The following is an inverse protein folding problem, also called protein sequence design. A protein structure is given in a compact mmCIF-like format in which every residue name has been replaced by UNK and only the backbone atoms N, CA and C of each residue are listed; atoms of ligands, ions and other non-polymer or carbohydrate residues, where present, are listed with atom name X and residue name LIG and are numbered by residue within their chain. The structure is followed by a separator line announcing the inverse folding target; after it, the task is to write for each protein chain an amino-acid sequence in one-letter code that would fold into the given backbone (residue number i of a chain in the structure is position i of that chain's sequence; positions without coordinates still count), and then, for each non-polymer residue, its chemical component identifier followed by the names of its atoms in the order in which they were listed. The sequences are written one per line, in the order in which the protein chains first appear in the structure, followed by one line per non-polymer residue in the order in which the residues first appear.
data_IF_558570331948
#
_entry.id   IF_558570331948
#
_cell.length_a   1.000
_cell.length_b   1.000
_cell.length_c   1.000
_cell.angle_alpha   90.00
_cell.angle_beta   90.00
_cell.angle_gamma   90.00
#
_symmetry.space_group_name_H-M   'P 1'
#
loop_
_entity.id
_entity.type
_entity.pdbx_description
1 polymer ?
#
# COMPACT_ATOMS: atom_id res chain seq x y z
N UNK A 1 -3.54 35.69 6.13
CA UNK A 1 -4.58 34.69 5.63
C UNK A 1 -4.18 33.10 5.09
N UNK A 2 -4.59 32.41 6.32
CA UNK A 2 -4.67 30.88 5.80
C UNK A 2 -5.46 30.29 4.18
N UNK A 3 -5.22 30.40 3.31
CA UNK A 3 -5.94 29.61 2.39
C UNK A 3 -6.20 28.79 2.72
N UNK A 4 -7.76 28.01 3.28
CA UNK A 4 -7.75 27.42 3.35
C UNK A 4 -8.24 26.57 2.21
N UNK A 5 -7.51 25.39 2.34
CA UNK A 5 -7.93 24.18 1.29
C UNK A 5 -9.47 23.58 1.28
N UNK A 6 -10.05 23.78 0.49
CA UNK A 6 -10.89 23.29 -0.10
C UNK A 6 -10.85 21.29 0.70
N UNK A 7 -11.70 21.26 1.42
CA UNK A 7 -11.32 19.69 1.59
C UNK A 7 -12.44 19.32 1.72
N UNK A 8 -13.70 19.12 0.40
CA UNK A 8 -14.65 19.11 0.38
C UNK A 8 -14.79 17.82 -0.81
N UNK A 9 -13.60 17.48 -1.30
CA UNK A 9 -13.49 16.35 -2.44
C UNK A 9 -13.86 15.04 -1.63
N UNK A 10 -14.54 14.19 -2.92
CA UNK A 10 -15.25 13.04 -2.38
C UNK A 10 -14.65 12.04 -3.43
N UNK A 11 -14.30 12.58 -4.89
CA UNK A 11 -13.48 11.97 -5.67
C UNK A 11 -12.60 12.22 -5.89
N UNK A 12 -11.22 11.93 -6.48
CA UNK A 12 -10.28 12.10 -6.78
C UNK A 12 -9.89 13.53 -8.05
N UNK A 13 -11.09 12.78 -8.96
CA UNK A 13 -10.59 14.70 -9.45
C UNK A 13 -11.36 15.64 -9.36
N UNK A 14 -11.78 15.67 -7.93
CA UNK A 14 -12.25 16.63 -7.45
C UNK A 14 -11.00 17.38 -7.02
N UNK A 15 -10.11 16.45 -5.67
CA UNK A 15 -9.39 16.88 -5.38
C UNK A 15 -8.11 17.72 -6.70
N UNK A 16 -7.95 17.04 -7.44
CA UNK A 16 -7.41 17.61 -8.68
C UNK A 16 -7.79 18.67 -9.31
N UNK A 17 -8.77 19.28 -9.30
CA UNK A 17 -9.22 20.41 -9.85
C UNK A 17 -9.28 21.57 -8.96
N UNK A 18 -9.33 20.76 -7.37
CA UNK A 18 -8.59 22.16 -6.09
C UNK A 18 -7.04 21.92 -6.19
N UNK A 19 -6.29 21.30 -6.33
CA UNK A 19 -4.84 21.29 -6.44
C UNK A 19 -4.25 22.05 -7.65
N UNK A 20 -5.17 21.99 -8.78
CA UNK A 20 -5.30 23.05 -10.26
C UNK A 20 -5.41 24.58 -10.42
N UNK A 21 -5.87 24.66 -8.93
CA UNK A 21 -6.26 26.17 -8.75
C UNK A 21 -5.25 26.53 -7.93
N UNK A 22 -3.92 25.85 -7.01
CA UNK A 22 -3.52 25.90 -6.23
C UNK A 22 -1.91 25.99 -6.82
N UNK A 23 -0.95 27.13 -7.04
CA UNK A 23 0.78 27.25 -7.77
C UNK A 23 1.25 26.19 -6.91
N UNK A 24 1.17 24.76 -6.68
CA UNK A 24 2.08 24.33 -6.62
C UNK A 24 3.69 24.44 -7.04
N UNK A 25 4.37 24.57 -6.25
CA UNK A 25 6.06 24.75 -6.66
C UNK A 25 7.01 23.11 -7.24
N UNK A 26 5.86 22.25 -7.01
CA UNK A 26 6.35 21.08 -7.80
C UNK A 26 5.59 20.04 -8.24
N UNK A 27 5.48 19.29 -9.21
CA UNK A 27 4.83 18.40 -9.60
C UNK A 27 4.07 17.16 -8.43
N UNK A 28 2.93 16.85 -8.51
CA UNK A 28 2.13 16.24 -7.69
C UNK A 28 1.59 15.25 -8.16
N UNK A 29 1.35 13.96 -7.66
CA UNK A 29 1.03 12.50 -7.90
C UNK A 29 0.37 11.92 -6.99
N UNK A 30 -0.67 10.78 -7.02
CA UNK A 30 -1.00 10.56 -5.94
C UNK A 30 -1.39 8.90 -6.24
N UNK A 31 -1.39 7.79 -5.35
CA UNK A 31 -2.20 7.05 -5.21
C UNK A 31 -3.55 6.26 -4.74
N UNK A 32 -4.41 5.80 -4.94
CA UNK A 32 -5.71 5.55 -4.55
C UNK A 32 -5.44 4.09 -3.42
N UNK A 33 -5.69 4.77 -1.81
CA UNK A 33 -4.73 3.73 -0.79
C UNK A 33 -6.29 2.44 -0.79
N UNK A 34 -5.78 1.02 -0.32
CA UNK A 34 -6.43 0.49 -0.58
C UNK A 34 -7.10 -0.28 0.74
N UNK A 35 -6.58 0.62 1.95
CA UNK A 35 -7.19 0.17 3.73
C UNK A 35 -8.01 1.23 3.53
N UNK A 36 -7.98 2.78 2.51
CA UNK A 36 -8.69 3.66 2.92
C UNK A 36 -10.09 3.46 2.73
N UNK A 37 -10.46 2.57 1.30
CA UNK A 37 -11.00 2.55 0.48
C UNK A 37 -11.78 0.93 1.30
N UNK A 38 -11.03 0.25 1.75
CA UNK A 38 -11.84 -0.73 1.89
C UNK A 38 -12.44 -0.41 3.76
N UNK A 39 -11.68 0.30 4.19
CA UNK A 39 -12.58 1.08 5.93
C UNK A 39 -13.75 1.96 5.49
N UNK A 40 -14.16 2.36 4.51
CA UNK A 40 -15.47 3.15 4.03
C UNK A 40 -16.09 1.97 4.11
N UNK A 41 -15.97 1.17 2.87
CA UNK A 41 -17.00 0.02 2.44
C UNK A 41 -17.56 -0.80 4.01
N UNK A 42 -16.33 -1.10 4.58
CA UNK A 42 -16.02 -2.04 5.73
C UNK A 42 -16.79 -1.02 6.99
N UNK A 43 -17.00 0.13 7.27
CA UNK A 43 -17.52 0.83 8.21
C UNK A 43 -16.27 0.75 9.36
N UNK A 44 -14.97 0.72 9.25
CA UNK A 44 -14.08 0.31 9.60
C UNK A 44 -13.81 -1.19 10.59
N UNK A 45 -14.77 -2.38 10.82
CA UNK A 45 -14.66 -3.60 10.84
C UNK A 45 -13.02 -3.94 9.84
N UNK A 46 -12.61 -4.61 10.31
CA UNK A 46 -11.64 -5.62 10.08
C UNK A 46 -11.75 -6.94 9.74
N UNK A 47 -12.52 -6.72 8.54
CA UNK A 47 -13.15 -8.57 8.39
C UNK A 47 -12.52 -8.55 6.89
N UNK A 48 -13.05 -9.23 6.28
CA UNK A 48 -12.21 -9.41 4.39
C UNK A 48 -13.61 -8.85 4.05
N UNK A 49 -13.47 -8.67 2.58
CA UNK A 49 -14.52 -8.03 2.11
C UNK A 49 -15.12 -9.42 1.31
N UNK A 50 -16.75 -9.19 0.97
CA UNK A 50 -17.35 -9.92 0.40
C UNK A 50 -17.33 -9.79 -1.06
N UNK A 51 -17.75 -10.73 -2.24
CA UNK A 51 -17.60 -10.50 -3.37
C UNK A 51 -18.22 -9.70 -4.29
N UNK A 52 -19.33 -9.01 -3.42
CA UNK A 52 -19.83 -7.64 -3.92
C UNK A 52 -18.89 -6.09 -3.86
N UNK A 53 -18.66 -6.40 -1.95
CA UNK A 53 -18.08 -5.38 -1.70
C UNK A 53 -16.55 -5.39 -2.22
N UNK A 54 -15.90 -6.32 -3.14
CA UNK A 54 -14.52 -6.33 -3.50
C UNK A 54 -14.81 -6.01 -4.96
N UNK A 55 -15.93 -6.20 -5.60
CA UNK A 55 -16.07 -5.40 -6.90
C UNK A 55 -16.56 -3.94 -6.79
N UNK A 56 -17.06 -3.36 -5.71
CA UNK A 56 -17.45 -1.74 -5.80
C UNK A 56 -16.02 -1.72 -5.09
N UNK A 57 -15.42 -1.84 -4.38
CA UNK A 57 -13.76 -1.37 -4.22
C UNK A 57 -12.85 -1.28 -5.87
N UNK A 58 -13.76 -2.62 -6.24
CA UNK A 58 -12.82 -2.14 -8.06
C UNK A 58 -13.32 -1.28 -9.06
N UNK A 59 -14.22 -1.01 -8.51
CA UNK A 59 -15.18 0.05 -9.23
C UNK A 59 -15.05 1.51 -9.07
N UNK A 60 -14.12 1.69 -7.76
CA UNK A 60 -13.51 3.06 -6.89
C UNK A 60 -12.57 3.18 -7.65
N UNK A 61 -11.84 2.18 -7.40
CA UNK A 61 -10.25 2.28 -8.12
C UNK A 61 -10.52 2.50 -9.33
N UNK A 62 -11.08 2.11 -10.05
CA UNK A 62 -11.16 2.59 -12.23
C UNK A 62 -11.49 3.96 -12.14
N UNK A 63 -12.53 3.93 -11.08
CA UNK A 63 -12.70 6.02 -11.33
C UNK A 63 -11.73 6.36 -10.99
N UNK A 64 -11.07 6.61 -10.00
CA UNK A 64 -9.77 7.00 -9.38
C UNK A 64 -8.29 6.72 -10.21
N UNK A 65 -8.48 5.84 -11.34
CA UNK A 65 -7.06 5.70 -12.28
C UNK A 65 -7.64 6.40 -13.56
N UNK A 66 -8.70 6.68 -13.72
CA UNK A 66 -9.54 7.53 -14.81
C UNK A 66 -8.90 8.90 -14.59
N UNK A 67 -9.70 9.53 -13.32
CA UNK A 67 -9.32 10.61 -12.52
C UNK A 67 -7.66 11.02 -12.50
N UNK A 68 -6.92 9.78 -12.50
CA UNK A 68 -5.54 10.58 -12.75
C UNK A 68 -4.45 9.71 -11.99
N UNK A 69 -5.11 9.17 -10.93
CA UNK A 69 -4.28 8.38 -9.73
C UNK A 69 -3.00 7.37 -10.34
N UNK A 70 -1.74 7.76 -10.15
CA UNK A 70 -0.60 6.79 -10.35
C UNK A 70 -0.76 5.61 -10.02
N UNK A 71 -1.68 5.01 -9.55
CA UNK A 71 -1.86 3.46 -8.84
C UNK A 71 -2.53 3.47 -7.83
N UNK A 72 -2.70 1.81 -7.24
CA UNK A 72 -2.93 1.33 -5.99
C UNK A 72 -1.50 1.60 -4.56
N UNK A 73 -2.02 1.60 -3.97
CA UNK A 73 -1.05 1.50 -2.24
C UNK A 73 -1.68 0.72 -1.63
N UNK A 74 -0.88 -0.27 -0.95
CA UNK A 74 -0.98 -0.79 -0.06
C UNK A 74 -0.43 -0.80 1.51
N UNK A 75 -0.40 -0.66 2.54
CA UNK A 75 0.21 -1.18 3.90
C UNK A 75 -0.01 -2.00 4.38
N UNK A 76 0.64 -3.21 3.89
CA UNK A 76 0.54 -4.42 4.65
C UNK A 76 0.77 -5.06 6.09
N UNK A 77 1.62 -4.33 6.33
CA UNK A 77 2.08 -4.13 7.95
C UNK A 77 0.98 -3.49 8.87
N UNK A 78 0.07 -2.60 8.38
CA UNK A 78 -0.76 -2.09 9.46
C UNK A 78 -1.76 -3.03 10.01
N UNK A 79 -2.12 -2.88 11.06
CA UNK A 79 -2.53 -3.70 12.04
C UNK A 79 -4.41 -4.23 11.07
N UNK A 80 -4.76 -3.12 10.12
CA UNK A 80 -6.13 -3.31 9.84
C UNK A 80 -5.97 -3.80 8.50
N UNK A 81 -5.32 -4.01 8.00
CA UNK A 81 -4.89 -4.88 6.54
C UNK A 81 -4.00 -5.76 6.74
N UNK A 82 -2.87 -6.30 7.89
CA UNK A 82 -2.22 -7.27 7.66
C UNK A 82 -2.65 -8.56 7.52
N UNK A 83 -4.13 -8.94 7.76
CA UNK A 83 -4.68 -9.85 7.51
C UNK A 83 -5.73 -10.19 5.91
N UNK A 84 -5.08 -8.77 5.37
CA UNK A 84 -6.03 -8.55 3.98
C UNK A 84 -5.31 -10.06 2.93
N UNK A 85 -6.30 -10.63 2.66
CA UNK A 85 -6.32 -12.04 1.65
C UNK A 85 -5.82 -11.83 0.32
N UNK A 86 -4.69 -12.40 0.36
CA UNK A 86 -4.10 -12.53 -1.14
C UNK A 86 -5.06 -12.25 -2.28
N UNK A 87 -6.09 -13.18 -2.59
CA UNK A 87 -7.22 -13.46 -3.34
C UNK A 87 -7.46 -11.46 -3.60
N UNK A 88 -7.35 -10.98 -2.89
CA UNK A 88 -8.29 -9.26 -2.51
C UNK A 88 -6.95 -8.93 -3.47
N UNK A 89 -6.34 -8.48 -3.06
CA UNK A 89 -4.77 -8.12 -3.46
C UNK A 89 -4.39 -8.14 -5.26
N UNK A 90 -4.68 -10.06 -5.45
CA UNK A 90 -4.55 -10.24 -6.51
C UNK A 90 -5.50 -9.28 -7.73
N UNK A 91 -7.18 -9.73 -7.00
CA UNK A 91 -8.22 -9.17 -8.08
C UNK A 91 -7.91 -7.36 -8.39
N UNK A 92 -7.59 -6.80 -7.26
CA UNK A 92 -7.21 -5.07 -7.30
C UNK A 92 -6.06 -4.90 -7.91
N UNK A 93 -4.98 -5.82 -7.86
CA UNK A 93 -3.86 -6.10 -8.59
C UNK A 93 -3.69 -5.92 -10.57
N UNK A 94 -4.75 -6.90 -10.74
CA UNK A 94 -5.26 -6.63 -12.69
C UNK A 94 -5.85 -5.76 -12.94
N UNK A 95 -6.14 -4.93 -12.08
CA UNK A 95 -7.29 -3.56 -12.61
C UNK A 95 -6.47 -2.91 -12.79
N UNK A 96 -5.22 -2.47 -11.76
CA UNK A 96 -3.77 -1.62 -12.12
C UNK A 96 -3.02 -2.03 -13.32
N UNK A 97 -2.85 -3.57 -13.26
CA UNK A 97 -1.95 -3.68 -14.66
C UNK A 97 -2.72 -3.87 -15.89
N UNK A 98 -3.82 -3.88 -15.87
CA UNK A 98 -4.83 -3.24 -17.23
C UNK A 98 -4.99 -2.10 -17.77
N UNK A 99 -4.80 -0.89 -16.26
CA UNK A 99 -4.25 0.01 -17.00
C UNK A 99 -3.12 0.75 -16.99
N UNK A 100 -2.07 0.21 -17.18
CA UNK A 100 -0.44 -0.15 -17.07
C UNK A 100 0.12 1.24 -15.79
N UNK A 101 -1.07 0.68 -15.19
CA UNK A 101 -0.40 1.94 -13.69
C UNK A 101 0.23 1.24 -12.80
N UNK A 102 0.59 1.49 -11.42
CA UNK A 102 1.94 1.36 -10.38
C UNK A 102 1.18 0.75 -9.28
N UNK A 103 1.80 -0.17 -8.75
CA UNK A 103 1.22 -1.26 -7.34
C UNK A 103 2.44 -0.53 -6.65
N UNK A 104 2.01 0.23 -5.68
CA UNK A 104 2.89 0.95 -4.53
C UNK A 104 2.78 -0.15 -3.10
N UNK A 105 3.70 -0.63 -2.50
CA UNK A 105 3.24 -1.56 -1.42
C UNK A 105 4.35 -1.27 0.07
N UNK A 106 3.45 -0.93 1.24
CA UNK A 106 4.57 -1.41 2.03
C UNK A 106 4.33 -2.91 2.93
N UNK A 107 5.47 -3.86 2.94
CA UNK A 107 5.51 -4.94 2.92
C UNK A 107 4.59 -5.47 4.29
N UNK A 108 4.09 -6.61 3.75
CA UNK A 108 3.21 -7.28 5.14
C UNK A 108 4.20 -7.67 6.38
N UNK A 109 5.51 -8.03 6.13
CA UNK A 109 5.80 -7.79 7.55
C UNK A 109 7.88 -7.45 6.79
N UNK A 110 8.37 -6.78 7.21
CA UNK A 110 9.68 -5.81 6.98
C UNK A 110 10.43 -6.55 8.56
N UNK A 111 10.14 -7.14 9.08
CA UNK A 111 11.24 -8.20 10.21
C UNK A 111 11.66 -9.58 9.87
N UNK A 112 10.51 -10.16 11.14
CA UNK A 112 10.76 -11.58 11.18
C UNK A 112 10.19 -12.48 10.10
N UNK A 113 9.25 -11.91 8.93
CA UNK A 113 9.21 -12.81 7.67
C UNK A 113 9.08 -11.71 6.50
N UNK A 114 10.22 -10.75 6.65
CA UNK A 114 10.93 -10.16 5.41
C UNK A 114 10.71 -10.78 4.08
N UNK A 115 11.44 -11.93 4.00
CA UNK A 115 11.80 -12.94 3.08
C UNK A 115 10.42 -13.04 2.39
N UNK A 116 9.73 -13.51 2.97
CA UNK A 116 8.50 -14.05 2.50
C UNK A 116 7.35 -13.00 2.40
N UNK A 117 7.56 -11.61 2.77
CA UNK A 117 7.09 -10.28 2.49
C UNK A 117 7.51 -10.09 0.53
N UNK A 118 8.75 -10.28 0.73
CA UNK A 118 9.43 -9.50 -0.56
C UNK A 118 8.52 -10.99 -2.08
N UNK A 119 8.81 -12.27 -1.80
CA UNK A 119 8.11 -13.50 -2.52
C UNK A 119 6.57 -13.11 -2.38
N UNK A 120 6.00 -12.72 -1.66
CA UNK A 120 4.61 -12.41 -1.73
C UNK A 120 4.37 -10.85 -2.91
N UNK A 121 5.41 -10.55 -2.65
CA UNK A 121 5.23 -8.92 -3.92
C UNK A 121 5.86 -9.16 -4.98
N UNK A 122 6.73 -10.01 -4.95
CA UNK A 122 7.33 -10.29 -6.61
C UNK A 122 6.32 -11.52 -7.56
N UNK A 123 5.42 -12.37 -6.46
CA UNK A 123 4.80 -13.37 -6.73
C UNK A 123 3.25 -12.01 -7.60
N UNK A 124 3.18 -11.61 -6.70
CA UNK A 124 1.49 -10.50 -7.05
C UNK A 124 2.30 -9.81 -8.78
N UNK A 125 3.69 -9.08 -8.77
CA UNK A 125 4.13 -8.59 -9.56
C UNK A 125 4.38 -9.07 -10.87
N UNK A 126 4.64 -10.65 -10.51
CA UNK A 126 4.87 -11.32 -11.62
C UNK A 126 3.36 -12.12 -12.35
N UNK A 127 2.43 -12.48 -11.36
CA UNK A 127 1.34 -12.80 -11.94
C UNK A 127 0.72 -11.99 -13.15
N UNK A 128 0.68 -10.77 -12.34
CA UNK A 128 -0.16 -9.51 -12.96
C UNK A 128 0.96 -8.57 -14.28
N UNK A 129 1.93 -8.94 -14.06
CA UNK A 129 2.71 -8.47 -15.21
C UNK A 129 2.84 -6.69 -15.14
N UNK A 130 2.72 -6.95 -13.46
CA UNK A 130 2.81 -5.68 -12.99
C UNK A 130 3.63 -4.72 -12.29
N UNK A 131 4.17 -3.08 -12.95
CA UNK A 131 5.08 -2.53 -12.46
C UNK A 131 4.96 -2.10 -10.94
N UNK A 132 5.94 -2.66 -10.28
CA UNK A 132 5.73 -2.48 -8.68
C UNK A 132 7.01 -1.57 -7.76
N UNK A 133 6.58 -1.03 -7.10
CA UNK A 133 7.21 -0.34 -5.90
C UNK A 133 7.41 -1.02 -4.45
N UNK A 134 8.18 -1.24 -3.86
CA UNK A 134 7.98 -1.65 -2.43
C UNK A 134 8.91 -0.39 -1.90
N UNK A 135 7.53 0.22 -0.83
CA UNK A 135 8.25 1.70 -0.12
C UNK A 135 8.68 1.50 1.18
N UNK A 136 9.81 2.40 1.26
CA UNK A 136 10.67 2.71 2.12
C UNK A 136 11.23 1.47 2.92
N UNK A 137 11.82 0.63 1.64
CA UNK A 137 12.77 -0.02 2.34
C UNK A 137 13.56 0.13 3.66
N UNK A 138 13.57 -0.87 4.76
CA UNK A 138 14.65 -0.50 5.90
C UNK A 138 15.11 -1.63 6.45
N UNK A 139 16.53 -1.42 7.22
CA UNK A 139 17.04 -2.50 7.48
C UNK A 139 17.18 -2.19 9.30
N UNK A 140 16.47 -3.07 10.31
CA UNK A 140 16.30 -3.12 11.48
C UNK A 140 17.47 -3.75 12.31
N UNK A 141 17.89 -3.60 13.04
CA UNK A 141 19.00 -3.78 14.03
C UNK A 141 18.93 -5.11 14.61
N UNK A 142 19.70 -6.10 13.89
CA UNK A 142 19.63 -7.00 14.50
C UNK A 142 18.50 -8.57 13.38
N UNK A 143 18.29 -7.64 12.13
CA UNK A 143 17.53 -8.60 11.35
C UNK A 143 18.02 -8.25 9.94
N UNK A 144 19.58 -7.75 9.81
CA UNK A 144 20.11 -7.76 8.95
C UNK A 144 20.10 -8.90 7.58
N UNK A 145 20.44 -9.91 8.35
CA UNK A 145 20.72 -11.08 7.10
C UNK A 145 19.50 -11.30 6.81
N UNK A 146 18.50 -11.19 7.55
CA UNK A 146 17.17 -11.61 7.04
C UNK A 146 16.41 -10.94 5.55
N UNK A 147 17.26 -9.40 5.86
CA UNK A 147 16.70 -8.21 4.88
C UNK A 147 17.92 -8.71 3.73
N UNK A 148 18.92 -8.76 4.20
CA UNK A 148 19.94 -9.46 2.65
C UNK A 148 19.67 -10.39 2.10
N UNK A 149 19.10 -11.41 2.34
CA UNK A 149 18.60 -12.26 1.52
C UNK A 149 16.94 -12.14 0.52
N UNK A 150 16.30 -11.06 1.34
CA UNK A 150 14.70 -10.36 0.98
C UNK A 150 15.61 -9.65 0.18
N UNK A 151 16.67 -8.96 0.03
CA UNK A 151 17.22 -8.12 -1.20
C UNK A 151 17.95 -8.92 -2.53
N UNK A 152 18.76 -9.88 -2.39
CA UNK A 152 19.36 -11.20 -3.04
C UNK A 152 17.58 -11.60 -3.87
N UNK A 153 16.83 -12.29 -3.19
CA UNK A 153 15.09 -11.99 -4.04
C UNK A 153 15.52 -10.93 -4.99
N UNK A 154 14.77 -10.14 -4.38
CA UNK A 154 14.71 -8.86 -5.36
C UNK A 154 15.16 -8.25 -6.36
N UNK A 155 16.62 -8.15 -6.35
CA UNK A 155 17.72 -8.60 -7.39
C UNK A 155 17.77 -8.93 -8.12
N UNK A 156 17.48 -10.47 -7.59
CA UNK A 156 17.53 -10.98 -9.16
C UNK A 156 16.29 -11.52 -9.97
N UNK A 157 15.55 -10.57 -9.40
CA UNK A 157 13.77 -10.38 -10.29
C UNK A 157 13.17 -8.82 -10.83
N UNK A 158 14.20 -7.90 -9.96
CA UNK A 158 13.96 -6.63 -10.54
C UNK A 158 13.51 -6.10 -11.70
N UNK A 159 14.53 -6.43 -12.84
CA UNK A 159 14.58 -6.45 -14.62
C UNK A 159 13.43 -7.14 -15.08
N UNK A 160 13.29 -7.83 -14.88
CA UNK A 160 12.02 -9.08 -15.28
C UNK A 160 10.71 -8.58 -15.01
N UNK A 161 10.55 -7.66 -13.92
CA UNK A 161 9.36 -7.73 -13.16
C UNK A 161 9.11 -6.65 -13.33
N UNK A 162 9.95 -5.24 -13.26
CA UNK A 162 9.46 -4.03 -13.54
C UNK A 162 9.44 -4.00 -12.05
N UNK A 163 9.91 -4.40 -10.67
CA UNK A 163 9.92 -4.07 -9.35
C UNK A 163 10.96 -3.16 -9.05
N UNK A 164 10.96 -2.21 -8.32
CA UNK A 164 11.68 -1.28 -7.41
C UNK A 164 11.58 -1.10 -6.40
N UNK A 165 12.32 -0.44 -5.60
CA UNK A 165 12.28 -0.45 -3.95
C UNK A 165 12.60 1.41 -3.81
N UNK A 166 12.17 2.01 -3.30
CA UNK A 166 12.76 3.15 -2.01
C UNK A 166 13.17 3.03 -1.01
N UNK A 167 14.02 3.56 -0.55
CA UNK A 167 14.91 3.49 0.67
C UNK A 167 14.60 4.99 1.75
N UNK A 168 14.77 4.26 3.02
CA UNK A 168 14.48 5.67 3.67
C UNK A 168 15.99 5.44 3.88
N UNK A 169 16.38 7.23 3.94
CA UNK A 169 18.16 6.98 4.73
C UNK A 169 18.70 7.45 5.69
N UNK A 170 17.60 7.95 6.61
CA UNK A 170 17.52 8.25 7.82
C UNK A 170 18.07 6.98 8.76
N UNK A 171 18.50 7.24 10.02
CA UNK A 171 18.82 5.98 10.80
C UNK A 171 17.76 5.95 12.18
N UNK A 172 16.62 6.71 11.83
CA UNK A 172 15.47 6.64 12.69
C UNK A 172 14.34 6.94 11.86
N UNK A 173 13.03 6.41 12.35
CA UNK A 173 11.93 6.93 12.06
C UNK A 173 11.20 6.82 13.01
N UNK A 174 9.75 7.54 13.00
CA UNK A 174 8.07 7.58 13.87
C UNK A 174 7.86 6.42 13.34
N UNK A 175 6.95 5.60 14.34
CA UNK A 175 5.94 4.50 13.52
C UNK A 175 4.87 4.59 14.80
N UNK A 176 3.76 4.10 15.04
CA UNK A 176 2.76 3.80 15.92
C UNK A 176 3.11 3.04 16.42
N UNK A 177 2.97 2.71 17.99
CA UNK A 177 3.86 2.40 19.00
C UNK A 177 3.16 0.50 18.98
N UNK A 178 1.87 0.36 18.27
CA UNK A 178 1.39 -1.30 18.18
C UNK A 178 2.27 -1.76 16.80
N UNK A 179 2.90 -1.12 16.27
CA UNK A 179 3.77 -1.94 14.94
C UNK A 179 5.20 -2.56 15.50
N UNK A 180 5.49 -1.98 17.33
CA UNK A 180 6.48 -3.08 17.89
C UNK A 180 5.63 -3.61 18.90
N UNK A 181 4.21 -4.17 18.86
CA UNK A 181 4.00 -5.51 19.47
C UNK A 181 4.54 -6.64 18.44
N UNK A 182 4.34 -7.65 19.35
CA UNK A 182 4.61 -8.88 18.93
C UNK A 182 3.52 -9.44 17.76
N UNK A 183 4.02 -10.14 16.92
CA UNK A 183 2.82 -10.44 15.82
C UNK A 183 1.52 -11.12 16.26
N UNK A 184 1.62 -12.00 17.23
CA UNK A 184 0.37 -12.30 18.17
C UNK A 184 -0.37 -11.60 18.68
N UNK A 185 -0.05 -10.24 19.24
CA UNK A 185 -0.81 -9.21 19.79
C UNK A 185 -1.34 -8.00 18.42
N UNK A 186 -0.61 -8.43 17.54
CA UNK A 186 -1.55 -7.68 16.49
C UNK A 186 -2.67 -8.04 15.39
N UNK A 187 -3.33 -9.20 15.81
CA UNK A 187 -4.53 -9.77 15.12
C UNK A 187 -5.73 -8.80 16.30
N UNK A 188 -6.71 -8.85 15.57
CA UNK A 188 -7.91 -8.06 15.50
C UNK A 188 -7.99 -6.33 15.80
N UNK A 189 -9.47 -5.95 16.34
CA UNK A 189 -9.15 -4.44 15.73
C UNK A 189 -8.30 -3.90 16.86
N UNK A 190 -7.96 -2.41 16.43
CA UNK A 190 -7.20 -1.81 16.96
C UNK A 190 -7.91 -1.46 18.37
N UNK A 191 -8.50 -1.22 18.95
CA UNK A 191 -9.57 -1.13 19.90
C UNK A 191 -8.60 -2.37 21.15
N UNK A 192 -9.14 -4.09 19.96
CA UNK A 192 -8.71 -4.92 21.12
C UNK A 192 -7.33 -4.97 21.41
N UNK A 193 -6.16 -3.95 20.59
CA UNK A 193 -4.84 -4.34 21.16
C UNK A 193 -4.30 -3.13 21.98
N UNK A 194 -5.23 -2.51 21.93
CA UNK A 194 -4.92 -1.83 23.34
C UNK A 194 -5.66 -1.46 24.84
N UNK A 195 -6.10 -3.37 24.98
CA UNK A 195 -6.72 -3.30 26.22
C UNK A 195 -5.69 -4.58 26.54
#
# INVERSE_FOLDING_TARGET
DTNQINTHWQHLGELRRVLEHIRLGVNFGTFIGQSTIKRAITQGESRDLTDPELKMMGAVIREALEDGALGLSTGLNFAHARQTPHKEIHELTKIIARHGKVYATHLRDDHDEFERSIQETLAIAKTNDLKTVITHLRVYKGFEEKIYHGLQSLHTHWEKLHCRADVNPYTTYTFPIYESLPVWAKHGRLEDMLR
#
